data_IF_822005250835
#
_entry.id   IF_822005250835
#
_cell.length_a   1.000
_cell.length_b   1.000
_cell.length_c   1.000
_cell.angle_alpha   90.00
_cell.angle_beta   90.00
_cell.angle_gamma   90.00
#
_symmetry.space_group_name_H-M   'P 1'
#
loop_
_entity.id
_entity.type
_entity.pdbx_description
1 polymer ?
#
# COMPACT_ATOMS: atom_id res chain seq x y z
N UNK A 1 18.16 -5.07 10.88
CA UNK A 1 17.23 -5.76 11.66
C UNK A 1 16.60 -7.06 11.09
N UNK A 2 15.76 -6.80 9.71
CA UNK A 2 16.00 -8.34 9.79
C UNK A 2 17.19 -9.43 9.43
N UNK A 3 16.83 -10.79 9.25
CA UNK A 3 17.76 -11.45 9.11
C UNK A 3 18.11 -11.38 7.71
N UNK A 4 19.10 -11.40 7.01
CA UNK A 4 19.37 -12.06 5.53
C UNK A 4 18.46 -13.03 5.13
N UNK A 5 17.53 -13.22 4.15
CA UNK A 5 16.85 -14.35 3.76
C UNK A 5 15.83 -14.52 4.78
N UNK A 6 15.16 -13.31 5.30
CA UNK A 6 13.61 -13.62 5.77
C UNK A 6 12.92 -14.11 4.84
N UNK A 7 12.71 -13.49 3.22
CA UNK A 7 11.59 -13.82 2.37
C UNK A 7 12.24 -15.26 1.38
N UNK A 8 13.13 -15.63 2.00
CA UNK A 8 14.00 -16.45 0.79
C UNK A 8 13.16 -17.58 0.36
N UNK A 9 12.72 -18.49 -0.46
CA UNK A 9 12.08 -18.98 -1.18
C UNK A 9 10.39 -18.63 -1.64
N UNK A 10 10.29 -17.33 -1.03
CA UNK A 10 8.80 -16.87 -0.95
C UNK A 10 8.92 -16.31 -2.93
N UNK A 11 7.70 -16.29 -3.40
CA UNK A 11 7.10 -15.64 -4.69
C UNK A 11 6.29 -14.81 -4.74
N UNK A 12 6.83 -13.22 -4.79
CA UNK A 12 6.27 -12.30 -4.71
C UNK A 12 5.30 -11.45 -5.77
N UNK A 13 4.17 -11.76 -6.14
CA UNK A 13 3.56 -10.42 -6.87
C UNK A 13 3.27 -9.13 -6.84
N UNK A 14 3.74 -8.10 -7.44
CA UNK A 14 3.21 -6.78 -6.71
C UNK A 14 2.94 -6.11 -8.33
N UNK A 15 1.67 -5.78 -7.76
CA UNK A 15 1.11 -4.75 -8.67
C UNK A 15 1.19 -3.53 -8.65
N UNK A 16 1.33 -2.85 -9.82
CA UNK A 16 2.40 -1.38 -9.87
C UNK A 16 3.34 -1.18 -9.82
N UNK A 17 4.45 -2.46 -9.59
CA UNK A 17 5.72 -2.62 -8.73
C UNK A 17 6.88 -1.94 -9.94
N UNK A 18 6.50 -1.29 -10.76
CA UNK A 18 7.36 -0.60 -11.70
C UNK A 18 7.81 0.77 -11.38
N UNK A 19 7.40 1.40 -10.51
CA UNK A 19 7.80 3.02 -9.97
C UNK A 19 7.16 3.37 -8.59
N UNK A 20 7.95 3.95 -7.73
CA UNK A 20 6.97 4.53 -6.20
C UNK A 20 7.09 3.01 -5.50
N UNK A 21 6.10 3.55 -4.87
CA UNK A 21 6.25 2.03 -3.27
C UNK A 21 5.96 1.09 -4.23
N UNK A 22 5.36 0.76 -4.83
CA UNK A 22 5.52 -0.73 -5.65
C UNK A 22 6.64 -1.07 -5.62
N UNK A 23 8.04 -0.24 -6.18
CA UNK A 23 9.07 -0.60 -6.80
C UNK A 23 9.82 -0.37 -5.20
N UNK A 24 9.97 -0.11 -4.29
CA UNK A 24 10.59 0.23 -3.45
C UNK A 24 10.57 -1.42 -1.92
N UNK A 25 9.20 -1.71 -2.21
CA UNK A 25 9.42 -2.78 -1.29
C UNK A 25 9.49 -3.81 -2.26
N UNK A 26 9.28 -4.14 -3.38
CA UNK A 26 9.93 -5.08 -4.31
C UNK A 26 11.22 -5.01 -4.11
N UNK A 27 11.61 -4.12 -4.10
CA UNK A 27 13.37 -3.94 -4.15
C UNK A 27 13.71 -4.69 -2.60
N UNK A 28 12.92 -4.45 -1.38
CA UNK A 28 13.23 -4.75 -0.41
C UNK A 28 13.04 -6.59 -0.32
N UNK A 29 11.98 -6.78 -0.69
CA UNK A 29 11.90 -8.66 -0.70
C UNK A 29 12.89 -8.87 -1.36
N UNK A 30 13.78 -8.25 -2.50
CA UNK A 30 14.41 -8.91 -3.81
C UNK A 30 15.47 -9.29 -2.56
N UNK A 31 16.25 -7.57 -1.85
CA UNK A 31 17.60 -7.55 -0.88
C UNK A 31 16.93 -8.99 0.79
N UNK A 32 15.74 -9.77 0.74
CA UNK A 32 15.24 -10.28 1.96
C UNK A 32 15.45 -11.74 1.08
N UNK A 33 15.62 -11.72 -0.30
CA UNK A 33 15.57 -13.26 -0.76
C UNK A 33 14.56 -13.74 -1.56
N UNK A 34 13.56 -12.62 -1.93
CA UNK A 34 12.53 -13.55 -2.27
C UNK A 34 12.44 -13.37 -4.04
N UNK A 35 11.86 -14.27 -4.41
CA UNK A 35 11.37 -14.25 -6.01
C UNK A 35 10.15 -12.88 -6.60
N UNK A 36 11.01 -11.88 -7.18
CA UNK A 36 9.70 -10.99 -7.35
C UNK A 36 9.01 -11.03 -8.61
N UNK A 37 7.93 -11.09 -8.91
CA UNK A 37 7.28 -10.71 -10.21
C UNK A 37 6.72 -8.99 -9.68
N UNK A 38 6.58 -8.02 -10.86
CA UNK A 38 6.45 -7.36 -10.80
C UNK A 38 5.41 -6.73 -12.00
N UNK A 39 3.47 -6.13 -12.18
CA UNK A 39 2.95 -6.07 -12.88
C UNK A 39 1.81 -4.75 -13.06
N UNK A 40 1.84 -4.52 -14.12
CA UNK A 40 1.39 -3.03 -14.97
C UNK A 40 1.30 -2.60 -15.75
N UNK A 41 1.22 -1.98 -16.86
CA UNK A 41 0.18 -1.82 -18.00
C UNK A 41 1.92 -1.44 -18.72
N UNK A 42 2.51 -0.40 -18.28
CA UNK A 42 3.85 0.32 -18.87
C UNK A 42 4.65 -1.20 -18.71
N UNK A 43 4.68 -1.78 -19.77
CA UNK A 43 6.49 -2.91 -19.68
C UNK A 43 7.76 -2.19 -19.84
N UNK A 44 7.95 -1.10 -20.79
CA UNK A 44 9.05 -0.61 -20.90
C UNK A 44 9.54 -0.52 -19.28
N UNK A 45 8.67 0.34 -19.08
CA UNK A 45 8.81 0.81 -16.93
C UNK A 45 9.17 -0.27 -16.36
N UNK A 46 8.64 -1.90 -16.36
CA UNK A 46 8.63 -2.89 -15.47
C UNK A 46 9.95 -3.61 -15.76
N UNK A 47 10.57 -3.71 -17.11
CA UNK A 47 11.65 -4.04 -17.78
C UNK A 47 13.11 -3.44 -17.07
N UNK A 48 12.54 -2.47 -17.30
CA UNK A 48 13.95 -1.23 -16.70
C UNK A 48 13.63 -1.36 -14.82
N UNK A 49 12.65 -1.42 -14.42
CA UNK A 49 13.07 -1.66 -13.01
C UNK A 49 13.21 -2.95 -12.46
N UNK A 50 12.78 -4.25 -12.98
CA UNK A 50 13.33 -5.34 -13.03
C UNK A 50 14.74 -5.78 -13.72
N UNK A 51 15.13 -4.72 -14.21
CA UNK A 51 16.81 -5.04 -14.65
C UNK A 51 17.56 -4.19 -13.55
N UNK A 52 17.18 -3.11 -13.33
CA UNK A 52 17.92 -2.88 -12.18
C UNK A 52 18.10 -3.51 -10.74
N UNK A 53 17.00 -4.04 -10.25
CA UNK A 53 16.82 -4.90 -9.52
C UNK A 53 17.82 -6.48 -9.56
N UNK A 54 17.57 -6.60 -10.70
CA UNK A 54 18.42 -7.79 -10.73
C UNK A 54 20.07 -7.43 -10.84
N UNK A 55 20.35 -6.60 -11.37
CA UNK A 55 21.54 -5.76 -10.89
C UNK A 55 22.20 -5.88 -9.45
N UNK A 56 20.95 -4.92 -9.15
CA UNK A 56 20.93 -4.70 -7.83
C UNK A 56 19.88 -4.42 -6.58
N UNK A 57 19.75 -5.43 -5.77
CA UNK A 57 20.63 -5.66 -5.17
C UNK A 57 20.77 -7.34 -5.78
N UNK A 58 20.60 -7.72 -6.91
CA UNK A 58 20.44 -9.10 -7.43
C UNK A 58 19.58 -10.05 -7.26
N UNK A 59 19.11 -10.95 -7.90
CA UNK A 59 17.58 -11.72 -7.63
C UNK A 59 17.05 -11.90 -8.82
N UNK A 60 15.98 -12.66 -8.98
CA UNK A 60 14.95 -13.55 -9.50
C UNK A 60 14.14 -12.12 -9.69
N UNK A 61 13.63 -11.60 -10.45
CA UNK A 61 12.83 -10.30 -10.93
C UNK A 61 12.30 -10.34 -11.99
N UNK A 62 11.27 -10.92 -12.34
CA UNK A 62 10.03 -10.32 -13.76
C UNK A 62 8.88 -9.97 -13.97
N UNK A 63 8.95 -9.46 -14.99
CA UNK A 63 7.75 -7.80 -15.57
C UNK A 63 6.95 -8.56 -16.33
N UNK A 64 5.41 -8.69 -15.89
CA UNK A 64 4.96 -9.00 -16.34
C UNK A 64 3.44 -8.11 -17.12
N UNK A 65 3.70 -7.38 -18.24
CA UNK A 65 2.35 -6.24 -18.94
C UNK A 65 1.08 -7.07 -18.55
N UNK A 66 0.12 -6.52 -17.66
CA UNK A 66 -0.84 -6.80 -17.57
C UNK A 66 -1.77 -5.25 -17.12
N UNK A 67 -3.09 -5.48 -17.84
CA UNK A 67 -4.53 -4.49 -17.45
C UNK A 67 -4.99 -4.80 -16.38
N UNK A 68 -4.65 -4.17 -15.40
CA UNK A 68 -5.68 -4.83 -13.98
C UNK A 68 -7.33 -4.32 -14.03
N UNK A 69 -7.80 -4.02 -15.31
CA UNK A 69 -8.86 -3.08 -14.99
C UNK A 69 -9.65 -3.79 -15.58
N UNK A 70 -8.86 -5.31 -17.00
CA UNK A 70 -9.69 -6.31 -17.07
C UNK A 70 -9.53 -7.76 -16.15
N UNK A 71 -10.61 -8.42 -15.69
CA UNK A 71 -10.51 -9.34 -15.16
C UNK A 71 -10.10 -10.19 -15.78
N UNK A 72 -10.31 -11.11 -17.31
CA UNK A 72 -9.72 -11.64 -17.93
C UNK A 72 -8.24 -11.82 -18.41
N UNK A 73 -7.81 -10.21 -18.43
CA UNK A 73 -6.53 -10.15 -18.35
C UNK A 73 -5.68 -10.57 -17.25
N UNK A 74 -6.39 -10.19 -15.76
CA UNK A 74 -5.75 -10.83 -14.58
C UNK A 74 -5.62 -12.39 -14.63
N UNK A 75 -6.51 -12.46 -14.81
CA UNK A 75 -6.56 -14.66 -14.57
C UNK A 75 -5.84 -14.86 -15.63
N UNK A 76 -5.37 -14.62 -17.20
CA UNK A 76 -4.44 -15.02 -17.89
C UNK A 76 -3.27 -14.98 -17.36
N UNK A 77 -2.95 -14.05 -16.75
CA UNK A 77 -2.01 -13.33 -16.06
C UNK A 77 -1.52 -14.26 -14.92
N UNK A 78 -2.09 -14.56 -14.18
CA UNK A 78 -2.30 -15.45 -12.89
C UNK A 78 -1.91 -17.30 -13.70
N UNK A 79 -2.87 -17.76 -14.56
CA UNK A 79 -2.45 -18.95 -15.08
C UNK A 79 -1.47 -19.20 -15.41
N UNK A 80 -0.50 -17.73 -16.38
CA UNK A 80 1.08 -17.88 -16.83
C UNK A 80 1.90 -17.97 -15.76
N UNK A 81 1.46 -17.42 -14.36
CA UNK A 81 2.58 -17.46 -13.56
C UNK A 81 2.16 -18.68 -12.53
N UNK A 82 0.99 -19.11 -12.27
CA UNK A 82 0.88 -20.93 -11.77
C UNK A 82 1.65 -21.72 -12.50
N UNK A 83 1.45 -21.32 -14.14
CA UNK A 83 2.82 -22.57 -14.87
C UNK A 83 4.04 -22.62 -14.39
N UNK A 84 4.61 -22.07 -13.60
CA UNK A 84 5.59 -21.52 -13.44
C UNK A 84 5.83 -22.21 -11.55
N UNK A 85 4.44 -22.30 -10.91
CA UNK A 85 4.42 -22.52 -9.60
C UNK A 85 3.40 -21.42 -9.28
N UNK A 86 3.09 -21.02 -7.68
CA UNK A 86 2.15 -20.80 -6.96
C UNK A 86 2.94 -19.12 -6.56
N UNK A 87 2.55 -18.10 -6.63
CA UNK A 87 2.81 -17.17 -5.39
C UNK A 87 2.79 -17.74 -4.24
N UNK A 88 3.33 -16.78 -2.81
CA UNK A 88 3.45 -17.21 -1.56
C UNK A 88 2.80 -15.85 -1.17
N UNK A 89 2.76 -14.65 -2.26
CA UNK A 89 2.27 -13.69 -1.50
C UNK A 89 1.91 -12.65 -2.86
N UNK A 90 0.80 -12.22 -2.36
CA UNK A 90 -0.18 -10.70 -3.73
C UNK A 90 0.31 -9.42 -2.86
N UNK A 91 1.17 -8.53 -3.43
CA UNK A 91 0.91 -7.38 -2.77
C UNK A 91 -0.11 -6.30 -3.52
N UNK A 92 -1.15 -6.27 -3.59
CA UNK A 92 -2.61 -4.90 -4.06
C UNK A 92 -1.57 -3.36 -3.82
N UNK A 93 -1.06 -3.23 -4.64
CA UNK A 93 -0.60 -1.96 -4.41
C UNK A 93 -0.65 -0.49 -5.73
N UNK A 94 -0.78 -1.59 -6.95
CA UNK A 94 -1.69 -0.71 -8.10
C UNK A 94 -2.39 0.57 -7.75
N UNK A 95 -2.87 1.56 -7.99
CA UNK A 95 -3.31 2.58 -7.67
C UNK A 95 -3.45 3.57 -8.81
N UNK A 96 -4.72 4.08 -9.15
CA UNK A 96 -5.14 5.68 -9.65
C UNK A 96 -5.65 6.77 -8.58
N UNK A 97 -5.18 7.89 -8.86
CA UNK A 97 -5.96 9.34 -7.95
C UNK A 97 -5.71 10.44 -8.46
N UNK A 98 -6.23 11.08 -8.54
CA UNK A 98 -5.80 12.43 -8.80
C UNK A 98 -7.24 13.32 -8.16
N UNK A 99 -6.69 14.78 -7.80
CA UNK A 99 -7.76 16.35 -7.02
C UNK A 99 -8.52 16.11 -8.03
N UNK A 100 -9.96 16.26 -7.71
CA UNK A 100 -10.61 17.13 -8.13
C UNK A 100 -12.16 17.71 -7.07
N UNK A 101 -12.59 18.57 -7.77
CA UNK A 101 -14.02 19.50 -7.26
C UNK A 101 -14.93 18.16 -7.89
N UNK A 102 -15.64 17.68 -6.19
CA UNK A 102 -16.48 16.33 -6.27
C UNK A 102 -17.47 16.66 -7.57
N UNK A 103 -18.20 17.74 -6.91
CA UNK A 103 -19.31 18.20 -8.30
C UNK A 103 -18.82 18.02 -9.57
N UNK A 104 -17.43 18.30 -9.84
CA UNK A 104 -17.24 18.22 -10.98
C UNK A 104 -17.05 17.46 -11.74
N UNK A 105 -16.69 16.10 -11.18
CA UNK A 105 -15.98 15.10 -11.53
C UNK A 105 -17.24 14.12 -12.26
N UNK A 106 -16.83 13.70 -13.88
CA UNK A 106 -17.79 12.66 -14.45
C UNK A 106 -17.46 11.47 -13.84
N UNK A 107 -18.46 10.97 -14.46
CA UNK A 107 -18.82 9.12 -13.59
C UNK A 107 -17.70 8.48 -14.80
N UNK A 108 -16.89 8.65 -16.03
CA UNK A 108 -15.94 8.24 -16.15
C UNK A 108 -14.60 8.07 -15.64
N UNK A 109 -14.40 9.50 -15.16
CA UNK A 109 -13.24 10.05 -14.34
C UNK A 109 -13.23 9.08 -12.81
N UNK A 110 -14.56 8.62 -12.59
CA UNK A 110 -14.24 8.10 -11.11
C UNK A 110 -14.10 6.61 -11.58
N UNK A 111 -14.78 6.37 -12.59
CA UNK A 111 -14.57 5.10 -12.54
C UNK A 111 -12.79 4.75 -13.42
N UNK A 112 -12.61 5.77 -14.01
CA UNK A 112 -11.07 5.72 -14.15
C UNK A 112 -9.86 5.50 -12.95
N UNK A 113 -10.34 6.04 -11.54
CA UNK A 113 -9.69 5.90 -10.77
C UNK A 113 -9.97 4.24 -9.99
N UNK A 114 -11.49 3.66 -9.98
CA UNK A 114 -11.93 2.92 -9.14
C UNK A 114 -12.04 1.12 -10.01
N UNK A 115 -11.45 1.68 -10.84
CA UNK A 115 -11.27 0.32 -12.13
C UNK A 115 -9.39 -0.08 -11.90
N UNK A 116 -8.54 0.41 -11.93
CA UNK A 116 -7.49 0.13 -11.42
C UNK A 116 -7.41 -0.20 -10.20
N UNK A 117 -7.30 0.90 -9.15
CA UNK A 117 -7.44 0.97 -7.62
C UNK A 117 -8.36 -0.25 -6.74
N UNK A 118 -9.66 -0.38 -7.26
CA UNK A 118 -10.84 -1.66 -6.31
C UNK A 118 -10.61 -2.56 -7.37
N UNK A 119 -11.08 -2.32 -8.33
CA UNK A 119 -11.53 -3.93 -9.51
C UNK A 119 -9.72 -4.61 -9.59
N UNK A 120 -9.33 -4.15 -10.16
CA UNK A 120 -7.75 -4.64 -10.14
C UNK A 120 -7.15 -5.23 -8.75
N UNK A 121 -7.56 -4.52 -7.30
CA UNK A 121 -7.31 -5.16 -6.53
C UNK A 121 -7.55 -6.65 -6.00
N UNK A 122 -9.31 -6.40 -6.10
CA UNK A 122 -10.18 -7.28 -6.14
C UNK A 122 -9.88 -8.29 -7.16
N UNK A 123 -9.93 -8.50 -8.65
CA UNK A 123 -9.74 -9.57 -9.10
C UNK A 123 -8.64 -10.63 -9.30
N UNK A 124 -7.01 -9.77 -8.61
CA UNK A 124 -5.72 -10.65 -7.89
C UNK A 124 -6.28 -10.91 -7.46
N UNK A 125 -6.84 -10.07 -5.93
CA UNK A 125 -7.19 -11.24 -4.68
C UNK A 125 -7.95 -12.44 -5.02
N UNK A 126 -8.91 -12.50 -5.49
CA UNK A 126 -10.38 -13.32 -5.76
C UNK A 126 -9.72 -14.70 -6.86
N UNK A 127 -9.05 -13.83 -8.10
CA UNK A 127 -8.10 -14.51 -8.81
C UNK A 127 -6.71 -15.97 -7.89
N UNK A 128 -6.03 -15.29 -7.22
CA UNK A 128 -4.58 -15.90 -6.21
C UNK A 128 -5.69 -16.76 -5.14
N UNK A 129 -6.22 -16.26 -4.72
CA UNK A 129 -7.44 -16.99 -3.66
C UNK A 129 -7.78 -18.26 -4.00
N UNK A 130 -8.34 -18.20 -5.09
CA UNK A 130 -8.92 -19.44 -5.76
C UNK A 130 -7.87 -20.93 -6.20
N UNK A 131 -6.73 -20.46 -6.45
CA UNK A 131 -5.87 -20.99 -7.16
C UNK A 131 -5.24 -21.53 -5.54
N UNK A 132 -4.95 -20.96 -5.06
CA UNK A 132 -4.25 -21.09 -3.32
C UNK A 132 -5.66 -22.11 -2.94
N UNK A 133 -6.34 -21.87 -2.83
CA UNK A 133 -7.43 -22.75 -2.51
C UNK A 133 -7.73 -24.17 -2.95
N UNK A 134 -7.77 -24.15 -3.87
CA UNK A 134 -8.11 -25.33 -5.05
C UNK A 134 -6.13 -26.14 -4.89
N UNK A 135 -5.13 -25.88 -4.84
CA UNK A 135 -3.88 -26.19 -4.75
C UNK A 135 -3.80 -26.52 -3.59
N UNK A 136 -4.45 -26.03 -2.06
CA UNK A 136 -4.36 -26.18 -1.11
C UNK A 136 -2.99 -25.88 -0.30
N UNK A 137 -2.62 -24.13 -1.07
CA UNK A 137 -1.88 -23.90 -0.73
C UNK A 137 -2.09 -22.26 0.40
N UNK A 138 -0.80 -22.06 1.32
CA UNK A 138 -0.86 -21.23 1.76
C UNK A 138 -0.67 -19.99 1.29
N UNK A 139 -1.13 -18.42 1.22
CA UNK A 139 -1.14 -17.33 0.98
C UNK A 139 -0.83 -15.83 1.59
N UNK A 140 -0.44 -14.91 2.06
CA UNK A 140 -0.34 -13.53 2.16
C UNK A 140 -0.86 -12.60 1.09
N UNK A 141 -2.10 -11.92 1.20
CA UNK A 141 -2.49 -10.39 0.61
C UNK A 141 -2.26 -9.32 1.42
N UNK A 142 -1.42 -9.11 0.80
CA UNK A 142 -1.09 -7.21 1.61
C UNK A 142 -1.39 -6.28 0.55
N UNK A 143 -3.00 -4.93 1.14
CA UNK A 143 -2.99 -4.21 0.38
C UNK A 143 -2.56 -2.99 1.00
N UNK A 144 -1.79 -2.24 -0.17
CA UNK A 144 -1.57 -0.90 0.44
C UNK A 144 -3.17 0.14 0.15
N UNK A 145 -3.31 0.52 1.11
CA UNK A 145 -4.27 1.52 1.34
C UNK A 145 -3.95 2.88 1.47
N UNK A 146 -4.85 4.07 2.29
CA UNK A 146 -4.37 5.01 2.51
C UNK A 146 -5.13 5.58 4.15
N UNK A 147 -4.67 6.30 4.66
CA UNK A 147 -5.78 7.32 5.66
C UNK A 147 -7.07 7.46 5.77
N UNK A 148 -6.98 7.87 4.41
CA UNK A 148 -8.27 8.40 3.91
C UNK A 148 -9.10 6.93 4.12
N UNK A 149 -8.86 6.15 4.68
CA UNK A 149 -10.06 4.82 4.87
C UNK A 149 -10.28 5.52 6.56
N UNK A 150 -9.80 5.92 7.03
CA UNK A 150 -10.15 6.04 8.36
C UNK A 150 -10.90 7.59 8.09
N UNK A 151 -10.43 8.82 7.74
CA UNK A 151 -10.93 10.28 7.90
C UNK A 151 -11.71 10.23 6.34
N UNK A 152 -11.94 9.82 5.66
CA UNK A 152 -12.02 10.11 4.69
C UNK A 152 -10.99 11.16 4.12
N UNK A 153 -11.19 11.70 2.62
CA UNK A 153 -10.27 12.55 2.14
C UNK A 153 -10.84 13.34 0.95
N UNK A 154 -10.99 14.68 1.59
CA UNK A 154 -11.88 16.12 0.16
C UNK A 154 -11.22 16.02 -0.81
N UNK A 155 -11.87 15.82 -2.15
CA UNK A 155 -11.27 16.17 -3.31
C UNK A 155 -10.64 15.15 -3.87
N UNK A 156 -10.47 13.62 -3.36
CA UNK A 156 -10.04 12.17 -4.14
C UNK A 156 -10.99 11.93 -3.22
N UNK A 157 -12.38 11.62 -3.57
CA UNK A 157 -13.49 10.82 -3.14
C UNK A 157 -13.43 9.40 -3.66
N UNK A 158 -13.35 9.38 -4.81
CA UNK A 158 -13.27 7.88 -5.35
C UNK A 158 -12.20 6.72 -5.02
N UNK A 159 -10.69 7.70 -4.82
CA UNK A 159 -9.53 6.70 -4.06
C UNK A 159 -9.88 6.32 -2.90
N UNK A 160 -10.35 7.44 -1.92
CA UNK A 160 -11.20 7.10 -0.52
C UNK A 160 -11.73 5.91 -0.72
N UNK A 161 -13.05 5.97 -1.25
CA UNK A 161 -13.83 5.00 -1.37
C UNK A 161 -13.40 3.50 -1.89
N UNK A 162 -12.53 3.63 -2.82
CA UNK A 162 -11.55 1.96 -3.18
C UNK A 162 -11.04 1.99 -2.29
N UNK A 163 -10.03 2.37 -1.65
CA UNK A 163 -9.17 1.87 -0.35
C UNK A 163 -10.34 1.40 0.74
N UNK A 164 -11.45 2.11 1.24
CA UNK A 164 -12.45 1.74 2.32
C UNK A 164 -12.81 0.68 1.90
N UNK A 165 -13.25 0.09 0.77
CA UNK A 165 -13.64 -1.02 -0.15
C UNK A 165 -12.62 -2.28 -0.18
N UNK A 166 -11.07 -2.06 0.15
CA UNK A 166 -10.41 -2.61 -0.21
C UNK A 166 -10.17 -3.65 1.51
N UNK A 167 -9.88 -2.33 2.33
CA UNK A 167 -10.56 -2.49 3.55
C UNK A 167 -11.33 -3.54 4.36
N UNK A 168 -12.45 -3.43 3.75
CA UNK A 168 -13.44 -4.14 4.00
C UNK A 168 -13.28 -5.32 3.68
N UNK A 169 -13.19 -5.87 1.95
CA UNK A 169 -12.51 -7.27 1.19
C UNK A 169 -11.64 -7.46 2.53
N UNK A 170 -10.65 -7.18 2.84
CA UNK A 170 -9.33 -7.33 3.86
C UNK A 170 -9.76 -8.25 5.21
N UNK A 171 -10.71 -7.60 5.76
CA UNK A 171 -11.60 -7.90 6.59
C UNK A 171 -12.59 -9.09 6.88
N UNK A 172 -13.40 -9.09 5.56
CA UNK A 172 -14.13 -10.15 5.03
C UNK A 172 -13.44 -10.76 5.05
N UNK A 173 -12.44 -11.16 4.20
CA UNK A 173 -11.71 -12.51 3.47
C UNK A 173 -10.52 -13.21 4.07
N UNK A 174 -10.12 -12.24 5.38
CA UNK A 174 -9.36 -12.66 6.34
C UNK A 174 -10.11 -13.96 7.40
N UNK A 175 -11.46 -13.39 7.61
CA UNK A 175 -12.36 -14.34 8.20
C UNK A 175 -12.79 -16.00 7.67
N UNK A 176 -13.00 -15.59 6.33
CA UNK A 176 -13.25 -16.62 5.39
C UNK A 176 -11.88 -17.61 5.14
N UNK A 177 -10.93 -17.00 4.63
CA UNK A 177 -10.36 -17.94 4.24
C UNK A 177 -8.95 -18.35 4.76
N UNK A 178 -9.04 -17.22 6.30
CA UNK A 178 -8.04 -17.96 7.56
C UNK A 178 -8.34 -19.56 7.44
N UNK A 179 -8.93 -19.95 7.90
CA UNK A 179 -8.84 -21.18 8.04
C UNK A 179 -8.32 -22.22 6.95
N UNK A 180 -7.96 -21.82 6.08
CA UNK A 180 -7.75 -22.44 4.65
C UNK A 180 -6.02 -21.59 4.38
N UNK A 181 -5.53 -21.10 5.34
CA UNK A 181 -4.33 -21.04 5.83
C UNK A 181 -3.74 -19.62 4.87
N UNK A 182 -4.98 -18.58 4.69
CA UNK A 182 -4.98 -17.41 3.45
C UNK A 182 -4.74 -16.27 4.65
N UNK A 183 -3.74 -15.35 4.97
CA UNK A 183 -4.11 -14.03 6.21
C UNK A 183 -4.39 -12.94 4.85
N UNK A 184 -5.06 -12.17 5.45
CA UNK A 184 -4.88 -10.81 4.78
C UNK A 184 -4.62 -9.48 5.37
N UNK A 185 -4.05 -8.68 5.11
CA UNK A 185 -3.14 -7.50 5.97
C UNK A 185 -2.80 -6.43 4.83
N UNK A 186 -3.21 -5.05 5.69
CA UNK A 186 -2.61 -3.93 5.04
C UNK A 186 -2.20 -3.00 5.61
N UNK A 187 -1.74 -2.10 4.57
CA UNK A 187 -1.23 -0.51 5.18
C UNK A 187 -1.63 0.29 4.55
N UNK A 188 -2.33 1.54 5.80
CA UNK A 188 -2.38 2.75 5.37
C UNK A 188 -1.41 3.73 5.32
N UNK A 189 -0.42 3.99 4.48
CA UNK A 189 0.49 5.24 4.06
C UNK A 189 -0.23 6.13 4.40
N UNK A 190 0.70 7.27 4.76
CA UNK A 190 0.58 8.38 5.33
C UNK A 190 1.02 9.11 4.40
N UNK A 191 1.92 9.92 4.55
CA UNK A 191 3.07 10.89 3.38
C UNK A 191 4.00 10.12 2.80
N UNK A 192 4.08 9.63 1.98
CA UNK A 192 5.33 8.90 1.40
C UNK A 192 5.31 9.59 -0.40
N UNK A 193 6.26 10.63 -0.41
CA UNK A 193 6.00 11.45 -1.87
C UNK A 193 6.66 10.08 -2.55
N UNK A 194 6.09 10.36 -4.18
CA UNK A 194 6.75 9.46 -5.08
C UNK A 194 6.60 10.56 -6.30
N UNK A 195 7.53 10.53 -7.26
CA UNK A 195 7.02 11.23 -8.40
C UNK A 195 5.92 11.07 -9.10
N UNK A 196 4.80 9.75 -9.04
CA UNK A 196 4.06 9.62 -9.82
C UNK A 196 2.57 10.14 -8.95
N UNK A 197 2.71 10.20 -7.60
CA UNK A 197 1.45 10.28 -6.94
C UNK A 197 2.00 11.95 -6.33
N UNK A 198 2.88 13.26 -6.19
CA UNK A 198 3.61 13.83 -6.29
C UNK A 198 2.86 15.41 -7.55
N UNK A 199 2.77 14.58 -8.16
CA UNK A 199 2.31 15.66 -9.77
C UNK A 199 0.58 15.26 -9.40
N UNK A 200 -0.12 14.14 -9.00
CA UNK A 200 -1.00 14.19 -9.47
C UNK A 200 -1.75 14.75 -8.05
N UNK A 201 -1.53 14.23 -6.77
CA UNK A 201 -1.90 15.41 -5.12
C UNK A 201 -1.21 16.22 -5.14
N UNK A 202 -0.89 17.31 -5.90
CA UNK A 202 0.06 18.65 -5.63
C UNK A 202 -0.67 19.13 -6.92
N UNK A 203 -1.39 20.53 -6.41
CA UNK A 203 -1.58 21.51 -7.71
C UNK A 203 -0.32 22.36 -7.23
N UNK A 204 0.13 22.99 -8.62
CA UNK A 204 1.33 23.89 -8.87
C UNK A 204 1.05 24.97 -7.41
N UNK A 205 2.19 25.64 -7.07
CA UNK A 205 2.30 26.48 -6.08
C UNK A 205 1.43 26.23 -4.66
N UNK A 206 1.43 24.75 -4.00
CA UNK A 206 0.76 24.15 -3.11
C UNK A 206 1.96 23.47 -2.66
N UNK A 207 2.26 24.56 -1.20
CA UNK A 207 3.75 24.06 0.06
C UNK A 207 2.98 22.99 0.29
N UNK A 208 4.13 21.99 0.79
CA UNK A 208 4.17 20.54 0.93
C UNK A 208 3.45 20.36 2.12
N UNK A 209 3.99 21.56 3.19
CA UNK A 209 3.57 21.70 4.86
C UNK A 209 3.51 20.16 5.10
N UNK A 210 4.24 19.27 4.89
CA UNK A 210 4.21 18.06 5.90
C UNK A 210 4.99 18.13 6.79
N UNK A 211 6.29 18.30 7.45
CA UNK A 211 6.82 18.71 8.28
C UNK A 211 5.85 19.50 9.49
N UNK A 212 5.19 20.88 9.23
CA UNK A 212 4.31 21.29 10.03
C UNK A 212 2.95 20.58 10.52
N UNK A 213 2.51 19.43 9.55
CA UNK A 213 1.45 18.74 9.37
C UNK A 213 1.71 17.48 10.13
N UNK A 214 2.55 17.31 9.99
CA UNK A 214 3.20 15.70 10.90
C UNK A 214 3.23 15.68 11.94
N UNK A 215 2.84 14.57 13.35
CA UNK A 215 3.77 14.69 14.20
C UNK A 215 5.29 14.64 14.40
N UNK A 216 5.61 13.86 13.54
CA UNK A 216 7.27 13.34 13.85
C UNK A 216 8.00 14.16 12.94
N UNK A 217 7.45 15.58 12.03
CA UNK A 217 8.51 16.64 11.35
C UNK A 217 8.18 16.62 10.22
N UNK A 218 8.16 15.03 9.34
CA UNK A 218 8.91 15.23 8.48
C UNK A 218 7.81 13.63 7.42
N UNK A 219 8.19 13.56 6.10
CA UNK A 219 7.36 12.30 5.35
C UNK A 219 8.25 10.92 5.74
N UNK A 220 7.57 9.99 5.47
CA UNK A 220 8.23 8.68 5.50
C UNK A 220 8.98 8.60 4.51
N UNK A 221 10.26 7.32 4.51
CA UNK A 221 10.86 7.12 3.51
C UNK A 221 10.67 5.89 3.16
N UNK A 222 10.57 5.71 1.90
CA UNK A 222 10.36 4.22 1.23
C UNK A 222 10.83 2.74 1.55
N UNK A 223 11.67 2.92 2.23
CA UNK A 223 12.49 2.26 3.13
C UNK A 223 11.41 1.90 4.34
N UNK A 224 10.89 2.45 5.27
CA UNK A 224 9.97 2.70 6.22
C UNK A 224 9.14 1.34 6.50
N UNK A 225 8.03 1.91 5.20
CA UNK A 225 7.20 1.41 3.97
C UNK A 225 7.57 -0.35 3.89
N UNK A 226 8.85 -0.32 3.15
CA UNK A 226 9.08 -1.31 2.82
C UNK A 226 9.70 -2.40 4.00
N UNK A 227 9.85 -1.93 5.06
CA UNK A 227 10.41 -2.93 5.88
C UNK A 227 9.07 -3.17 7.07
N UNK A 228 8.18 -2.22 7.04
CA UNK A 228 6.29 -2.85 7.46
C UNK A 228 6.00 -3.80 6.75
N UNK A 229 6.15 -3.54 4.87
CA UNK A 229 5.83 -5.06 4.33
C UNK A 229 6.03 -5.95 4.59
N UNK A 230 7.83 -5.94 4.66
CA UNK A 230 8.23 -7.39 4.72
C UNK A 230 8.02 -8.19 5.54
N UNK A 231 8.15 -7.57 7.15
CA UNK A 231 7.36 -7.86 8.63
C UNK A 231 5.80 -8.62 8.05
N UNK A 232 5.14 -7.90 7.84
CA UNK A 232 3.88 -8.24 7.89
C UNK A 232 3.60 -9.68 6.77
N UNK A 233 3.82 -9.47 6.05
CA UNK A 233 4.37 -10.99 4.86
C UNK A 233 5.00 -12.02 5.07
N UNK A 234 5.46 -11.80 5.67
CA UNK A 234 6.64 -12.88 6.34
C UNK A 234 6.16 -13.81 7.65
N UNK A 235 6.48 -14.80 7.87
CA UNK A 235 6.24 -15.67 9.07
C UNK A 235 6.12 -14.91 10.29
N UNK A 236 6.95 -14.24 10.71
CA UNK A 236 7.24 -13.38 12.04
C UNK A 236 5.64 -12.47 12.46
N UNK A 237 4.80 -12.40 11.25
CA UNK A 237 3.58 -11.86 11.05
C UNK A 237 2.41 -12.63 11.45
N UNK A 238 2.78 -14.10 11.18
CA UNK A 238 2.12 -15.30 11.35
C UNK A 238 0.14 -15.14 11.96
N UNK A 239 0.07 -14.24 13.44
CA UNK A 239 -0.60 -14.10 14.28
C UNK A 239 -1.33 -12.96 13.92
N UNK A 240 -0.95 -11.69 12.04
CA UNK A 240 -1.94 -11.15 12.08
C UNK A 240 -2.61 -11.11 11.07
N UNK A 241 -3.88 -11.24 10.88
CA UNK A 241 -4.97 -11.20 9.93
C UNK A 241 -6.03 -10.55 10.28
N UNK A 242 -6.52 -9.78 8.71
CA UNK A 242 -7.65 -8.71 8.74
C UNK A 242 -7.38 -7.36 9.41
N UNK A 243 -6.09 -7.11 9.76
CA UNK A 243 -5.31 -5.90 10.42
C UNK A 243 -4.89 -4.97 9.20
N UNK A 244 -5.43 -3.99 9.62
CA UNK A 244 -4.51 -2.44 8.90
C UNK A 244 -3.46 -1.83 9.61
N UNK A 245 -2.20 -2.05 9.37
CA UNK A 245 -1.23 -0.94 10.41
C UNK A 245 -1.10 0.26 9.65
N UNK A 246 -1.66 1.66 10.26
CA UNK A 246 -1.79 2.88 10.03
C UNK A 246 0.33 2.86 9.91
N UNK A 247 0.70 3.74 9.40
CA UNK A 247 2.08 4.69 9.50
C UNK A 247 2.10 5.58 8.02
N UNK A 248 2.05 6.40 9.31
CA UNK A 248 1.69 7.78 8.97
C UNK A 248 2.53 9.06 9.03
N UNK A 249 3.37 8.51 10.58
CA UNK A 249 3.86 9.88 11.55
C UNK A 249 2.82 10.18 12.62
N UNK A 250 1.58 9.82 12.51
CA UNK A 250 0.16 10.44 13.14
C UNK A 250 -0.18 11.35 13.14
N UNK A 251 0.02 11.33 11.56
CA UNK A 251 -1.21 12.65 10.96
C UNK A 251 -2.50 12.48 10.90
N UNK A 252 -3.34 11.08 11.12
CA UNK A 252 -4.65 11.14 10.62
C UNK A 252 -5.03 11.27 12.49
N UNK A 253 -4.34 11.18 13.50
CA UNK A 253 -4.64 12.10 15.15
C UNK A 253 -4.83 13.11 14.96
N UNK A 254 -4.16 14.32 14.03
CA UNK A 254 -4.19 15.59 14.34
C UNK A 254 -5.86 16.00 14.07
N UNK A 255 -6.66 15.49 14.88
CA UNK A 255 -8.20 16.37 14.51
C UNK A 255 -8.63 16.45 15.82
N UNK A 256 -8.09 16.04 16.96
CA UNK A 256 -8.53 16.33 18.31
C UNK A 256 -9.02 17.62 18.56
N UNK A 257 -8.59 19.01 17.95
CA UNK A 257 -9.08 20.37 18.45
C UNK A 257 -7.85 20.88 18.89
N UNK A 258 -7.10 20.23 20.04
CA UNK A 258 -5.83 20.79 20.57
C UNK A 258 -4.55 20.81 19.96
N UNK A 259 -4.59 20.82 18.88
CA UNK A 259 -3.07 20.88 18.12
C UNK A 259 -2.17 22.08 17.89
N UNK A 260 -3.65 23.61 18.16
CA UNK A 260 -2.57 24.62 18.86
C UNK A 260 -2.18 24.50 19.92
N UNK A 261 -2.20 23.91 21.03
CA UNK A 261 -1.43 23.25 21.86
C UNK A 261 0.17 23.56 21.58
N UNK A 262 0.47 22.41 20.89
CA UNK A 262 1.51 21.93 20.25
C UNK A 262 2.74 23.31 19.87
N UNK A 263 1.99 24.60 20.04
CA UNK A 263 2.87 25.28 19.85
C UNK A 263 3.36 26.70 20.95
N UNK A 264 2.03 26.20 22.10
CA UNK A 264 3.08 27.44 23.66
C UNK A 264 4.03 27.21 23.83
N UNK A 265 4.42 27.74 23.96
CA UNK A 265 6.01 28.37 24.77
C UNK A 265 5.46 27.53 25.94
N UNK A 266 6.84 27.34 27.10
CA UNK A 266 6.96 27.01 28.06
C UNK A 266 6.13 28.22 29.19
N UNK A 267 6.40 29.22 28.96
CA UNK A 267 5.74 30.15 29.60
C UNK A 267 4.40 30.41 29.82
N UNK A 268 3.91 29.69 28.33
CA UNK A 268 2.18 30.13 28.43
C UNK A 268 1.69 28.49 29.62
N UNK A 269 2.17 27.39 29.20
CA UNK A 269 2.51 26.28 30.23
C UNK A 269 2.12 26.45 31.81
N UNK A 270 3.69 27.31 31.95
CA UNK A 270 3.55 27.47 33.43
C UNK A 270 2.68 28.53 33.65
N UNK A 271 1.74 29.22 32.93
CA UNK A 271 0.70 30.38 33.39
C UNK A 271 -0.65 29.08 33.48
N UNK A 272 -0.73 28.51 32.58
CA UNK A 272 -1.71 27.26 32.80
C UNK A 272 -1.49 26.59 34.16
N UNK A 273 -0.77 25.61 34.03
CA UNK A 273 0.07 25.10 35.62
C UNK A 273 -0.44 25.77 36.65
N UNK A 274 -0.03 27.43 36.82
CA UNK A 274 -0.08 27.95 38.35
C UNK A 274 -1.99 28.41 38.51
N UNK A 275 -2.69 28.77 37.25
CA UNK A 275 -4.09 28.75 37.05
C UNK A 275 -5.03 27.30 37.81
N UNK A 276 -4.59 26.46 37.60
CA UNK A 276 -4.87 25.25 38.13
C UNK A 276 -4.91 24.70 39.33
N UNK A 277 -3.67 26.08 40.21
CA UNK A 277 -3.11 25.62 41.47
C UNK A 277 -3.94 26.38 42.18
N UNK A 278 -5.11 27.39 41.99
CA UNK A 278 -5.65 28.36 42.29
C UNK A 278 -7.54 27.93 42.78
N UNK A 279 -7.63 26.88 41.62
CA UNK A 279 -9.01 26.06 41.94
C UNK A 279 -8.77 24.90 42.40
#
# INVERSE_FOLDING_TARGET
MFEKGLLAGRRILVTGGGSGLGAAMGRRFVELGAELLICGRRLELLEATAARMRSDPGGKVSAIRCDLRDGEAVDAMLDAIWRNGPIDVLVNNAAATFIAQTEHLSFRAADAILAPTLHGAMYCTLGAGKRWIEGKHKGVVLSILSTSTITGRAFTVPSAMAKSAILAMTKSLAVEWGPKGIRLVAIAPGAFPTPGASGQLRPEGRDEGWASRNPLGRAGEHRELADLASFLISDSAGYINGEMVVQDGGSHLRSSGAEDLLQWTEAQWEKQRAARSKS
#
